data_IF_634637469516
#
_entry.id   IF_634637469516
#
_cell.length_a   1.000
_cell.length_b   1.000
_cell.length_c   1.000
_cell.angle_alpha   90.00
_cell.angle_beta   90.00
_cell.angle_gamma   90.00
#
_symmetry.space_group_name_H-M   'P 1'
#
loop_
_entity.id
_entity.type
_entity.pdbx_description
1 polymer ?
#
# COMPACT_ATOMS: atom_id res chain seq x y z
N UNK A 1 -18.33 -2.30 -0.09
CA UNK A 1 -19.89 -3.32 -0.61
C UNK A 1 -19.03 -4.65 -0.69
N UNK A 2 -18.48 -5.08 -1.82
CA UNK A 2 -18.11 -6.50 -1.70
C UNK A 2 -17.61 -7.09 0.17
N UNK A 3 -16.53 -6.56 0.50
CA UNK A 3 -16.15 -7.18 1.40
C UNK A 3 -17.05 -6.86 2.76
N UNK A 4 -17.91 -5.96 3.17
CA UNK A 4 -18.28 -5.35 4.05
C UNK A 4 -19.79 -5.41 4.12
N UNK A 5 -20.81 -5.60 2.71
CA UNK A 5 -22.39 -5.60 2.79
C UNK A 5 -22.73 -4.22 2.28
N UNK A 6 -21.56 -3.46 3.02
CA UNK A 6 -22.01 -2.20 3.61
C UNK A 6 -21.66 -1.40 2.10
N UNK A 7 -22.78 -0.14 1.20
CA UNK A 7 -22.67 0.85 0.47
C UNK A 7 -22.42 2.43 0.98
N UNK A 8 -20.71 2.56 1.06
CA UNK A 8 -20.17 3.61 1.21
C UNK A 8 -20.60 4.88 0.67
N UNK A 9 -21.38 6.06 0.83
CA UNK A 9 -21.62 7.07 -0.04
C UNK A 9 -20.64 8.34 0.60
N UNK A 10 -20.16 8.41 1.66
CA UNK A 10 -19.10 9.46 1.96
C UNK A 10 -18.05 10.14 0.89
N UNK A 11 -17.14 10.83 1.70
CA UNK A 11 -16.28 11.36 0.73
C UNK A 11 -15.30 10.55 0.39
N UNK A 12 -14.53 10.58 -0.43
CA UNK A 12 -13.72 9.10 -0.62
C UNK A 12 -12.39 10.35 -1.10
N UNK A 13 -11.32 10.33 -0.76
CA UNK A 13 -9.46 11.23 -0.97
C UNK A 13 -8.86 9.59 -1.28
N UNK A 14 -7.88 9.73 -2.11
CA UNK A 14 -6.73 8.95 -2.56
C UNK A 14 -5.62 9.25 -2.55
N UNK A 15 -4.99 8.10 -2.30
CA UNK A 15 -3.16 8.14 -2.50
C UNK A 15 -2.53 7.07 -2.91
N UNK A 16 -2.12 7.76 -4.35
CA UNK A 16 -1.72 6.51 -5.24
C UNK A 16 -0.61 7.72 -5.73
N UNK A 17 0.21 6.62 -6.89
CA UNK A 17 1.06 6.87 -7.98
C UNK A 17 0.31 7.64 -8.94
N UNK A 18 1.09 8.16 -9.69
CA UNK A 18 0.16 9.01 -11.13
C UNK A 18 1.11 8.49 -12.18
N UNK A 19 0.48 8.01 -13.01
CA UNK A 19 0.56 7.31 -14.29
C UNK A 19 2.27 8.15 -15.09
N UNK A 20 3.48 7.55 -15.26
CA UNK A 20 4.59 8.39 -16.06
C UNK A 20 4.74 7.21 -17.43
N UNK A 21 5.14 8.43 -18.15
CA UNK A 21 5.20 7.29 -19.57
C UNK A 21 4.39 5.94 -20.29
N UNK A 22 3.05 6.25 -19.45
CA UNK A 22 2.44 4.98 -20.16
C UNK A 22 2.51 3.89 -19.24
N UNK A 23 3.31 4.20 -17.80
CA UNK A 23 3.37 3.04 -16.81
C UNK A 23 2.58 3.33 -15.77
N UNK A 24 2.15 2.74 -14.63
CA UNK A 24 1.66 3.05 -13.45
C UNK A 24 1.58 1.79 -12.69
N UNK A 25 2.45 2.08 -11.73
CA UNK A 25 2.65 1.01 -10.77
C UNK A 25 2.49 1.71 -9.39
N UNK A 26 1.26 0.92 -8.64
CA UNK A 26 0.73 1.35 -6.92
C UNK A 26 1.29 -0.08 -6.38
N UNK A 27 1.68 -0.12 -5.52
CA UNK A 27 2.31 -1.24 -4.79
C UNK A 27 1.39 -1.50 -3.40
N UNK A 28 0.57 -0.15 -3.04
CA UNK A 28 -0.50 0.12 -2.59
C UNK A 28 -1.08 1.54 -3.20
N UNK A 29 -2.29 1.37 -3.01
CA UNK A 29 -3.27 2.33 -2.87
C UNK A 29 -4.05 2.39 -2.11
N UNK A 30 -4.50 3.89 -1.13
CA UNK A 30 -4.99 4.28 -0.09
C UNK A 30 -6.54 4.94 -0.49
N UNK A 31 -7.45 5.02 -0.09
CA UNK A 31 -8.60 5.41 -0.47
C UNK A 31 -9.49 5.29 1.19
N UNK A 32 -9.00 6.52 1.49
CA UNK A 32 -9.18 7.80 2.92
C UNK A 32 -11.14 7.66 2.54
N UNK A 33 -11.99 7.21 3.59
CA UNK A 33 -13.02 6.94 3.50
C UNK A 33 -13.50 8.23 4.88
N UNK A 34 -14.33 9.19 4.18
CA UNK A 34 -15.18 10.00 5.01
C UNK A 34 -16.32 10.27 5.62
N UNK A 35 -16.91 10.14 6.51
CA UNK A 35 -18.07 10.63 6.92
C UNK A 35 -18.25 11.76 7.70
N UNK A 36 -19.33 12.91 7.69
CA UNK A 36 -19.62 14.06 8.18
C UNK A 36 -18.24 14.79 8.55
N UNK A 37 -16.75 14.57 7.66
CA UNK A 37 -15.52 14.85 7.77
C UNK A 37 -14.32 14.21 8.74
N UNK A 38 -15.31 13.23 9.07
CA UNK A 38 -14.17 11.85 9.81
C UNK A 38 -13.85 10.94 9.29
N UNK A 39 -12.72 10.68 9.04
CA UNK A 39 -12.32 9.22 8.25
C UNK A 39 -12.65 8.14 9.43
N UNK A 40 -13.63 7.27 8.95
CA UNK A 40 -13.87 6.32 9.36
C UNK A 40 -13.51 4.89 9.03
N UNK A 41 -13.26 4.36 7.93
CA UNK A 41 -11.88 3.77 7.44
C UNK A 41 -11.11 3.91 6.25
N UNK A 42 -10.17 3.22 5.91
CA UNK A 42 -8.78 3.22 5.01
C UNK A 42 -9.74 1.64 4.43
N UNK A 43 -9.57 2.19 2.85
CA UNK A 43 -9.61 0.71 1.90
C UNK A 43 -8.77 0.68 1.18
N UNK A 44 -7.17 -0.70 1.56
CA UNK A 44 -5.80 -0.52 1.12
C UNK A 44 -6.12 -1.67 0.24
N UNK A 45 -6.13 -0.91 -1.53
CA UNK A 45 -5.86 -1.76 -2.33
C UNK A 45 -4.26 -2.11 -3.13
N UNK A 46 -4.01 -3.29 -2.57
CA UNK A 46 -2.70 -3.78 -2.73
C UNK A 46 -2.08 -4.83 -4.01
N UNK A 47 -1.33 -4.17 -4.56
CA UNK A 47 -0.94 -5.17 -6.21
C UNK A 47 0.56 -5.66 -5.53
N UNK A 48 0.41 -6.75 -6.29
CA UNK A 48 1.50 -7.68 -6.08
C UNK A 48 2.48 -7.80 -7.26
N UNK A 49 3.94 -7.47 -7.08
CA UNK A 49 4.53 -8.08 -8.07
C UNK A 49 5.25 -9.13 -7.63
N UNK A 50 5.89 -9.91 -9.34
CA UNK A 50 5.21 -9.91 -10.78
C UNK A 50 4.37 -10.51 -11.31
N UNK A 51 3.34 -10.90 -9.89
CA UNK A 51 2.26 -11.59 -10.74
C UNK A 51 0.83 -10.96 -10.92
N UNK A 52 1.29 -9.35 -11.05
CA UNK A 52 0.30 -8.61 -11.21
C UNK A 52 -1.59 -8.62 -10.61
N UNK A 53 -1.60 -9.72 -9.68
CA UNK A 53 -3.05 -9.59 -8.94
C UNK A 53 -3.12 -8.35 -7.68
N UNK A 54 -4.34 -8.12 -7.03
CA UNK A 54 -4.75 -7.08 -6.67
C UNK A 54 -5.33 -7.68 -5.27
N UNK A 55 -5.71 -7.34 -4.43
CA UNK A 55 -6.52 -7.71 -2.88
C UNK A 55 -6.80 -6.52 -2.17
N UNK A 56 -7.66 -6.48 -1.85
CA UNK A 56 -8.36 -4.76 -1.05
C UNK A 56 -8.33 -5.42 0.45
N UNK A 57 -7.99 -4.76 1.58
CA UNK A 57 -8.35 -4.71 2.78
C UNK A 57 -9.20 -3.28 2.94
N UNK A 58 -10.22 -3.62 3.85
CA UNK A 58 -10.81 -2.56 4.77
C UNK A 58 -10.54 -2.36 5.85
N UNK A 59 -10.20 -0.97 6.20
CA UNK A 59 -9.02 -1.15 7.74
C UNK A 59 -10.25 -0.04 8.46
N UNK A 60 -11.24 -0.61 9.44
CA UNK A 60 -11.48 0.81 9.96
C UNK A 60 -10.70 1.95 11.20
N UNK A 61 -10.83 3.07 10.87
CA UNK A 61 -10.43 3.76 12.06
C UNK A 61 -11.10 3.58 13.43
N UNK A 62 -9.78 2.69 14.07
CA UNK A 62 -10.19 2.15 15.29
C UNK A 62 -9.16 1.99 16.69
N UNK A 63 -9.33 1.53 17.58
CA UNK A 63 -8.02 1.24 18.73
C UNK A 63 -7.32 0.08 18.27
N UNK A 64 -7.54 -0.56 17.55
CA UNK A 64 -7.11 -1.76 17.38
C UNK A 64 -7.36 -2.15 15.76
N UNK A 65 -6.26 -1.62 14.68
CA UNK A 65 -6.50 -1.88 13.11
C UNK A 65 -5.66 -3.08 13.38
N UNK A 66 -6.11 -4.10 13.08
CA UNK A 66 -5.64 -5.25 12.75
C UNK A 66 -5.75 -6.27 11.93
N UNK A 67 -5.05 -7.07 10.90
CA UNK A 67 -5.59 -7.92 10.14
C UNK A 67 -4.91 -9.29 10.06
N UNK A 68 -5.10 -10.34 9.58
CA UNK A 68 -4.58 -11.51 8.80
C UNK A 68 -3.76 -11.11 7.50
N UNK A 69 -2.69 -11.59 7.19
CA UNK A 69 -1.79 -11.54 6.05
C UNK A 69 -2.85 -12.37 5.41
N UNK A 70 -3.53 -11.93 4.06
CA UNK A 70 -4.62 -12.43 3.14
C UNK A 70 -4.07 -12.59 1.65
N UNK A 71 -2.62 -11.80 1.27
CA UNK A 71 -2.47 -11.88 -0.09
C UNK A 71 -0.98 -11.93 0.05
N UNK A 72 -0.32 -12.80 -0.86
CA UNK A 72 0.88 -12.80 -1.24
C UNK A 72 1.39 -11.33 -2.28
N UNK A 73 1.80 -10.73 -1.26
CA UNK A 73 2.79 -9.91 -2.20
C UNK A 73 4.23 -9.89 -2.40
N UNK A 74 4.85 -10.70 -1.73
CA UNK A 74 6.42 -10.78 -1.48
C UNK A 74 6.92 -12.20 -1.32
N UNK A 75 7.47 -12.76 -2.39
CA UNK A 75 8.43 -14.12 -2.28
C UNK A 75 9.23 -14.12 -0.98
N UNK A 76 9.50 -13.61 0.02
CA UNK A 76 10.46 -13.30 1.17
C UNK A 76 9.52 -13.23 2.37
N UNK A 77 8.27 -12.74 2.34
CA UNK A 77 7.36 -13.12 3.46
C UNK A 77 6.20 -14.27 3.85
N UNK A 78 6.14 -14.62 4.98
CA UNK A 78 5.55 -15.39 5.16
C UNK A 78 3.85 -15.42 4.71
N UNK A 79 2.97 -15.84 4.85
CA UNK A 79 1.40 -16.10 4.78
C UNK A 79 0.89 -15.89 5.91
N UNK A 80 1.45 -16.22 7.21
CA UNK A 80 1.16 -17.23 8.47
C UNK A 80 1.57 -15.50 9.28
N UNK A 81 1.51 -14.43 9.30
CA UNK A 81 1.12 -13.14 9.65
C UNK A 81 0.49 -12.25 10.02
N UNK A 82 0.39 -11.31 10.87
CA UNK A 82 -0.39 -10.53 11.19
C UNK A 82 -0.18 -9.10 10.83
N UNK A 83 -0.72 -8.05 9.98
CA UNK A 83 -0.97 -6.78 9.86
C UNK A 83 -1.11 -5.73 10.95
N UNK A 84 -0.56 -5.08 11.35
CA UNK A 84 -0.75 -3.60 12.02
C UNK A 84 -0.68 -2.64 11.65
N UNK A 85 -1.72 -1.93 11.50
CA UNK A 85 -2.21 -0.57 10.99
C UNK A 85 -1.51 0.40 11.15
N UNK A 86 -1.25 1.54 11.00
CA UNK A 86 -0.82 2.77 11.51
C UNK A 86 -1.55 3.76 10.27
N UNK A 87 -2.72 4.03 10.92
CA UNK A 87 -3.56 4.96 9.84
C UNK A 87 -4.15 6.11 10.07
N UNK A 88 -3.79 7.04 9.40
CA UNK A 88 -4.29 8.76 10.14
C UNK A 88 -5.20 9.70 9.00
N UNK A 89 -5.40 10.54 9.38
CA UNK A 89 -6.44 11.10 8.00
C UNK A 89 -5.20 11.81 7.64
N UNK A 90 -5.13 11.94 5.86
CA UNK A 90 -4.27 13.30 5.06
C UNK A 90 -4.85 14.30 5.42
N UNK A 91 -3.83 14.98 5.72
CA UNK A 91 -3.12 16.31 6.05
C UNK A 91 -2.48 17.42 5.75
N UNK A 92 -1.71 18.08 6.18
CA UNK A 92 -0.31 18.49 5.87
C UNK A 92 0.43 17.55 5.89
N UNK A 93 0.52 16.71 6.65
CA UNK A 93 1.50 15.12 6.18
C UNK A 93 0.53 13.93 6.05
N UNK A 94 0.98 12.93 5.26
CA UNK A 94 0.01 11.74 5.03
C UNK A 94 1.18 10.84 5.22
N UNK A 95 1.18 9.93 6.37
CA UNK A 95 1.69 9.00 7.33
C UNK A 95 0.60 8.02 7.24
N UNK A 96 1.74 6.47 6.85
CA UNK A 96 0.85 5.46 6.72
C UNK A 96 1.89 4.24 7.24
N UNK A 97 1.56 3.54 8.22
CA UNK A 97 2.96 2.15 8.15
C UNK A 97 2.05 0.98 8.64
N UNK A 98 2.92 -0.07 8.07
CA UNK A 98 2.22 -1.63 8.19
C UNK A 98 3.39 -1.81 8.58
N UNK A 99 2.80 -2.37 9.83
CA UNK A 99 3.63 -3.56 10.54
C UNK A 99 3.36 -4.68 10.54
N UNK A 100 4.87 -5.72 10.12
CA UNK A 100 4.13 -7.22 10.40
C UNK A 100 4.30 -8.22 11.32
N UNK A 101 3.78 -8.88 12.35
CA UNK A 101 4.37 -9.51 13.42
C UNK A 101 3.73 -11.06 12.50
N UNK A 102 5.02 -12.28 13.63
CA UNK A 102 4.83 -13.26 13.51
C UNK A 102 4.59 -13.61 14.91
N UNK A 103 3.88 -14.45 15.68
CA UNK A 103 3.69 -15.62 16.76
C UNK A 103 3.91 -14.42 18.08
N UNK A 104 3.07 -12.69 17.61
CA UNK A 104 3.51 -11.84 18.80
C UNK A 104 4.35 -10.89 18.43
N UNK A 105 5.45 -10.96 17.54
CA UNK A 105 6.51 -10.36 17.74
C UNK A 105 6.39 -9.69 16.13
N UNK A 106 6.96 -8.26 16.06
CA UNK A 106 6.81 -7.62 14.70
C UNK A 106 8.81 -7.75 14.27
N UNK A 107 8.68 -8.11 12.76
CA UNK A 107 9.53 -8.57 12.29
C UNK A 107 9.71 -7.41 11.36
N UNK A 108 8.90 -7.26 10.36
CA UNK A 108 8.65 -6.14 9.74
C UNK A 108 7.95 -5.25 9.89
N UNK A 109 8.53 -3.76 9.16
CA UNK A 109 7.67 -2.52 9.28
C UNK A 109 7.89 -1.88 7.93
N UNK A 110 6.75 -1.13 7.02
CA UNK A 110 6.74 -0.15 5.98
C UNK A 110 6.26 1.03 6.35
N UNK A 111 6.74 1.37 5.95
CA UNK A 111 6.09 3.20 6.10
C UNK A 111 6.66 4.00 5.11
N UNK A 112 5.45 5.54 4.84
CA UNK A 112 6.02 6.40 3.95
C UNK A 112 5.35 7.48 4.79
N UNK A 113 6.38 8.94 4.95
CA UNK A 113 5.66 10.03 5.72
C UNK A 113 6.14 10.96 4.15
N UNK A 114 4.78 11.58 4.13
CA UNK A 114 4.75 12.45 2.89
C UNK A 114 4.35 13.78 3.32
N UNK A 115 5.01 15.00 3.11
CA UNK A 115 4.36 16.24 2.68
C UNK A 115 3.14 16.73 1.69
N UNK A 116 1.77 17.07 2.11
CA UNK A 116 1.01 17.34 1.04
C UNK A 116 1.76 18.77 0.31
N UNK A 117 0.97 19.08 -1.17
CA UNK A 117 1.27 19.71 -1.14
C UNK A 117 -0.01 20.37 -2.29
N UNK A 118 -0.15 21.85 -2.30
CA UNK A 118 -1.09 22.31 -2.92
C UNK A 118 -1.15 21.79 -4.67
N UNK A 119 -2.14 21.28 -4.93
CA UNK A 119 -3.24 21.05 -6.33
C UNK A 119 -3.09 21.76 -7.16
N UNK A 120 -1.69 22.70 -8.07
CA UNK A 120 -1.85 23.65 -8.77
C UNK A 120 -1.47 22.99 -10.06
N UNK A 121 -1.23 23.69 -11.33
CA UNK A 121 -0.50 23.60 -12.02
C UNK A 121 0.56 24.08 -12.33
N UNK A 122 1.33 24.97 -11.46
CA UNK A 122 2.83 24.92 -11.20
C UNK A 122 3.28 23.56 -10.40
N UNK A 123 2.71 23.28 -9.34
CA UNK A 123 3.54 21.68 -8.92
C UNK A 123 3.49 20.60 -9.93
N UNK A 124 2.51 20.71 -10.53
CA UNK A 124 2.09 19.18 -11.33
C UNK A 124 3.11 19.12 -12.69
N UNK A 125 3.27 20.36 -13.14
CA UNK A 125 4.29 20.63 -14.18
C UNK A 125 6.07 20.76 -13.46
N UNK A 126 6.12 21.06 -11.80
CA UNK A 126 7.25 20.65 -11.69
C UNK A 126 7.48 19.08 -11.10
N UNK A 127 6.54 18.60 -10.47
CA UNK A 127 6.54 17.23 -10.70
C UNK A 127 6.58 16.45 -11.58
N UNK A 128 6.35 16.66 -12.89
CA UNK A 128 6.37 15.88 -14.46
C UNK A 128 7.94 15.79 -14.86
N UNK A 129 8.27 17.44 -14.84
CA UNK A 129 9.53 17.30 -14.87
C UNK A 129 10.57 17.36 -14.35
N UNK A 130 10.28 16.99 -12.73
CA UNK A 130 11.59 16.63 -11.94
C UNK A 130 11.59 15.17 -11.79
N UNK A 131 10.30 14.44 -11.95
CA UNK A 131 10.42 13.06 -11.51
C UNK A 131 9.42 12.29 -12.70
N UNK A 132 10.24 12.23 -14.11
CA UNK A 132 9.51 11.76 -15.42
C UNK A 132 9.94 10.58 -15.03
N UNK A 133 10.70 9.70 -14.63
CA UNK A 133 10.61 7.93 -14.54
C UNK A 133 10.19 7.31 -13.07
N UNK A 134 9.40 8.52 -12.17
CA UNK A 134 9.19 7.59 -11.14
C UNK A 134 8.33 6.15 -10.65
N UNK A 135 7.46 5.80 -11.55
CA UNK A 135 7.04 4.85 -11.34
C UNK A 135 7.81 3.93 -12.13
N UNK A 136 9.01 3.59 -13.20
CA UNK A 136 9.78 3.00 -13.17
C UNK A 136 11.12 2.54 -12.18
N UNK A 137 10.88 3.80 -11.54
CA UNK A 137 11.99 3.76 -10.58
C UNK A 137 11.54 3.26 -9.24
N UNK A 138 10.20 3.16 -8.74
CA UNK A 138 9.63 2.10 -8.00
C UNK A 138 9.57 0.81 -8.49
N UNK A 139 9.35 0.40 -9.62
CA UNK A 139 9.78 -0.97 -10.20
C UNK A 139 11.21 -1.19 -10.18
N UNK A 140 11.92 -0.66 -10.53
CA UNK A 140 13.52 -1.28 -10.48
C UNK A 140 13.87 -1.32 -8.48
N UNK A 141 13.52 -0.60 -7.86
CA UNK A 141 13.56 -0.33 -6.29
C UNK A 141 13.09 -1.56 -5.95
N UNK A 142 11.80 -1.86 -6.09
CA UNK A 142 11.26 -3.32 -5.91
C UNK A 142 12.01 -4.79 -5.99
N UNK A 143 12.46 -4.39 -7.47
CA UNK A 143 13.65 -5.71 -7.91
C UNK A 143 14.76 -5.93 -7.29
N UNK A 144 15.42 -4.46 -7.04
CA UNK A 144 16.81 -4.19 -6.56
C UNK A 144 16.59 -5.07 -5.15
N UNK A 145 15.47 -4.38 -4.73
CA UNK A 145 15.22 -5.09 -2.79
C UNK A 145 15.47 -6.53 -2.73
N UNK A 146 14.22 -7.13 -4.01
CA UNK A 146 14.22 -8.47 -4.17
C UNK A 146 15.94 -9.06 -4.34
N UNK A 147 16.24 -8.40 -5.19
CA UNK A 147 17.62 -9.26 -5.19
C UNK A 147 18.79 -9.25 -4.01
N UNK A 148 18.36 -8.36 -3.20
CA UNK A 148 19.28 -8.26 -2.66
C UNK A 148 19.03 -8.84 -1.09
N UNK A 149 17.85 -9.04 -1.15
CA UNK A 149 17.09 -10.44 0.12
C UNK A 149 17.41 -11.50 -0.76
N UNK A 150 17.19 -12.01 -1.44
CA UNK A 150 17.60 -13.32 -2.73
C UNK A 150 19.63 -13.59 -2.12
N UNK A 151 20.22 -12.59 -2.36
CA UNK A 151 21.47 -12.43 -2.32
C UNK A 151 21.94 -13.05 -0.68
N UNK A 152 21.15 -12.08 0.32
CA UNK A 152 21.07 -12.41 1.56
C UNK A 152 20.60 -13.57 2.08
N UNK A 153 19.75 -14.71 1.38
CA UNK A 153 19.59 -15.98 1.56
C UNK A 153 18.21 -16.09 2.39
N UNK A 154 17.40 -14.46 2.33
CA UNK A 154 16.43 -14.63 3.06
C UNK A 154 15.76 -15.70 2.44
N UNK A 155 14.69 -16.29 3.17
CA UNK A 155 13.91 -17.74 2.72
C UNK A 155 12.47 -17.26 1.89
N UNK A 156 12.55 -18.40 0.62
CA UNK A 156 11.78 -17.97 -0.12
C UNK A 156 10.61 -18.87 -0.10
N UNK A 157 9.54 -18.23 -0.07
CA UNK A 157 7.95 -18.65 -0.21
C UNK A 157 7.76 -18.83 -1.48
N UNK A 158 6.90 -19.62 -1.58
CA UNK A 158 6.94 -19.97 -3.23
C UNK A 158 4.91 -18.99 -3.35
N UNK A 159 5.22 -18.38 -4.37
CA UNK A 159 3.39 -17.52 -4.04
C UNK A 159 2.50 -19.19 -4.08
N UNK A 160 1.34 -19.34 -3.80
CA UNK A 160 0.27 -19.88 -3.25
C UNK A 160 -0.28 -20.39 -5.17
N UNK A 161 -0.07 -21.61 -5.42
CA UNK A 161 -0.51 -21.98 -6.75
C UNK A 161 -1.92 -22.03 -6.73
N UNK A 162 -2.30 -20.76 -7.71
CA UNK A 162 -4.28 -21.16 -7.91
C UNK A 162 -3.95 -21.90 -9.22
N UNK A 163 -4.23 -23.53 -8.34
CA UNK A 163 -4.73 -24.54 -8.66
C UNK A 163 -6.54 -23.77 -8.80
N UNK A 164 -6.95 -23.47 -10.23
CA UNK A 164 -7.63 -23.79 -10.71
C UNK A 164 -8.85 -25.33 -11.11
#
# INVERSE_FOLDING_TARGET
>A
KEKTGVTFNGQIALLANWRSFGTLMNPIALFYCFEDDRLTQVVAEVHNTPWNERYVYVVPISADMTSPKQFHVSPFMPMNTQYHWQLSAPDAACRAQIQVSRLGQVFFSASFNLGAQRFSSSNIRRYCLTRPFHTLQIIGRIYWQALKLFLKQVPFYSHPNQNR
#
